data_IF_863395621671
#
_entry.id   IF_863395621671
#
_cell.length_a   1.000
_cell.length_b   1.000
_cell.length_c   1.000
_cell.angle_alpha   90.00
_cell.angle_beta   90.00
_cell.angle_gamma   90.00
#
_symmetry.space_group_name_H-M   'P 1'
#
loop_
_entity.id
_entity.type
_entity.pdbx_description
1 polymer ?
#
# COMPACT_ATOMS: atom_id res chain seq x y z
N UNK A 1 8.15 6.81 -17.34
CA UNK A 1 7.72 7.18 -16.13
C UNK A 1 7.37 6.23 -15.56
N UNK A 2 7.23 5.76 -13.97
CA UNK A 2 6.28 4.74 -13.43
C UNK A 2 5.09 5.59 -13.13
N UNK A 3 3.91 4.63 -13.03
CA UNK A 3 3.04 5.02 -12.43
C UNK A 3 2.55 5.24 -10.72
N UNK A 4 2.52 6.58 -10.28
CA UNK A 4 2.09 6.95 -9.08
C UNK A 4 0.45 6.21 -8.31
N UNK A 5 0.64 5.30 -7.48
CA UNK A 5 -0.29 4.95 -7.39
C UNK A 5 -0.18 5.05 -5.67
N UNK A 6 -1.93 5.75 -5.26
CA UNK A 6 -2.56 6.25 -4.08
C UNK A 6 -2.86 4.75 -3.73
N UNK A 7 -3.50 3.99 -2.02
CA UNK A 7 -4.15 3.23 -1.96
C UNK A 7 -4.92 3.51 -0.85
N UNK A 8 -6.54 3.16 -0.60
CA UNK A 8 -7.65 3.68 0.38
C UNK A 8 -7.22 2.22 0.88
N UNK A 9 -7.16 2.26 2.28
CA UNK A 9 -7.92 1.12 3.13
C UNK A 9 -8.56 1.36 4.34
N UNK A 10 -9.90 0.37 4.26
CA UNK A 10 -10.90 0.61 4.81
C UNK A 10 -10.24 0.26 6.51
N UNK A 11 -11.22 1.10 7.22
CA UNK A 11 -10.67 1.10 9.13
C UNK A 11 -10.63 -0.34 9.78
N UNK A 12 -10.98 -1.52 9.03
CA UNK A 12 -10.74 -2.75 10.04
C UNK A 12 -9.69 -3.69 8.70
N UNK A 13 -9.37 -3.67 7.88
CA UNK A 13 -8.29 -4.07 6.37
C UNK A 13 -7.17 -4.34 7.19
N UNK A 14 -6.70 -5.48 7.04
CA UNK A 14 -5.45 -6.12 7.03
C UNK A 14 -4.17 -5.59 6.31
N UNK A 15 -4.80 -5.06 5.08
CA UNK A 15 -4.01 -4.55 4.09
C UNK A 15 -3.24 -5.66 3.09
N UNK A 16 -3.83 -6.79 2.94
CA UNK A 16 -2.96 -7.72 2.14
C UNK A 16 -3.15 -7.60 0.34
N UNK A 17 -4.13 -6.92 -0.22
CA UNK A 17 -3.97 -6.32 -1.27
C UNK A 17 -3.29 -5.37 -1.42
N UNK A 18 -3.12 -4.45 -0.66
CA UNK A 18 -2.15 -3.54 -0.69
C UNK A 18 -0.86 -3.99 -0.60
N UNK A 19 -0.38 -4.98 -0.08
CA UNK A 19 0.91 -5.81 0.02
C UNK A 19 1.04 -6.61 -1.03
N UNK A 20 0.15 -7.13 -1.68
CA UNK A 20 0.15 -7.38 -3.12
C UNK A 20 0.91 -6.86 -4.13
N UNK A 21 0.13 -5.84 -4.21
CA UNK A 21 0.52 -4.32 -5.20
C UNK A 21 1.84 -3.81 -4.82
N UNK A 22 2.09 -3.37 -3.26
CA UNK A 22 3.15 -2.95 -2.87
C UNK A 22 4.92 -3.89 -3.63
N UNK A 23 4.78 -5.31 -3.29
CA UNK A 23 5.10 -5.99 -4.04
C UNK A 23 5.42 -6.42 -5.00
N UNK A 24 4.31 -6.37 -5.94
CA UNK A 24 4.51 -6.20 -7.40
C UNK A 24 4.65 -5.01 -8.61
N UNK A 25 4.57 -4.06 -7.35
CA UNK A 25 5.38 -2.95 -7.83
C UNK A 25 6.65 -3.18 -7.23
N UNK A 26 7.64 -3.74 -6.47
CA UNK A 26 8.63 -3.88 -6.05
C UNK A 26 9.52 -4.98 -7.58
N UNK A 27 8.76 -5.74 -6.94
CA UNK A 27 8.85 -7.38 -8.50
C UNK A 27 9.12 -6.42 -9.49
N UNK A 28 8.55 -5.45 -10.12
CA UNK A 28 8.17 -4.63 -11.84
C UNK A 28 6.96 -5.37 -12.45
N UNK A 29 6.50 -6.45 -11.68
CA UNK A 29 5.41 -6.66 -12.35
C UNK A 29 4.02 -5.80 -12.50
N UNK A 30 4.07 -4.55 -11.95
CA UNK A 30 3.49 -3.32 -12.01
C UNK A 30 4.90 -2.76 -12.49
N UNK A 31 4.35 -1.17 -13.53
CA UNK A 31 5.54 -0.39 -13.80
C UNK A 31 4.70 0.71 -13.03
N UNK A 32 5.21 0.68 -11.55
CA UNK A 32 4.36 1.36 -11.02
C UNK A 32 5.38 2.02 -9.51
N UNK A 33 4.78 2.72 -8.26
CA UNK A 33 5.09 2.79 -7.27
C UNK A 33 4.06 3.34 -6.43
N UNK A 34 3.93 2.76 -5.20
CA UNK A 34 3.30 2.80 -4.49
C UNK A 34 3.68 4.29 -3.44
N UNK A 35 3.10 5.15 -3.57
CA UNK A 35 3.63 6.35 -2.83
C UNK A 35 2.48 7.23 -1.63
N UNK A 36 1.60 6.68 -1.36
CA UNK A 36 0.45 7.21 -0.70
C UNK A 36 -0.16 6.40 -0.36
N UNK A 37 -0.60 5.96 1.41
CA UNK A 37 -1.49 4.60 1.70
C UNK A 37 -2.37 5.60 2.78
N UNK A 38 -3.67 5.51 2.23
CA UNK A 38 -4.75 6.64 3.56
C UNK A 38 -5.51 5.36 4.05
N UNK A 39 -5.44 5.23 5.40
CA UNK A 39 -6.82 4.63 5.90
C UNK A 39 -7.76 5.69 6.64
N UNK A 40 -8.87 5.44 6.96
CA UNK A 40 -9.92 5.48 7.66
C UNK A 40 -9.81 5.61 9.20
N UNK A 41 -8.88 4.66 9.60
CA UNK A 41 -9.03 4.93 11.35
C UNK A 41 -7.20 4.42 10.99
N UNK A 42 -6.73 5.27 12.60
CA UNK A 42 -5.17 5.10 12.78
C UNK A 42 -4.68 4.17 13.31
N UNK A 43 -5.31 3.01 13.69
CA UNK A 43 -5.11 1.96 14.23
C UNK A 43 -5.45 0.50 13.29
N UNK A 44 -5.54 1.14 12.09
CA UNK A 44 -5.56 0.14 11.19
C UNK A 44 -4.33 -0.89 10.92
N UNK A 45 -4.55 -2.16 10.39
CA UNK A 45 -3.20 -2.60 11.03
C UNK A 45 -2.64 -2.50 9.16
N UNK A 46 -3.35 -2.34 8.07
CA UNK A 46 -2.76 -1.79 7.05
C UNK A 46 -1.54 -0.76 6.82
N UNK A 47 -2.40 0.58 7.95
CA UNK A 47 -1.41 1.56 7.86
C UNK A 47 0.03 1.18 8.62
N UNK A 48 0.09 0.27 9.33
CA UNK A 48 1.36 -0.38 9.88
C UNK A 48 2.43 -1.37 8.92
N UNK A 49 1.49 -1.92 8.13
CA UNK A 49 2.24 -2.87 7.03
C UNK A 49 2.51 -1.77 5.58
N UNK A 50 1.87 -1.03 5.60
CA UNK A 50 2.40 0.24 4.54
C UNK A 50 3.96 0.52 5.03
N UNK A 51 4.00 1.22 6.30
CA UNK A 51 5.00 2.23 7.13
C UNK A 51 6.20 0.85 7.34
N UNK A 52 5.63 -0.24 7.35
CA UNK A 52 6.86 -1.49 7.36
C UNK A 52 7.52 -1.57 5.70
N UNK A 53 6.53 -1.47 4.78
CA UNK A 53 7.26 -1.23 3.32
C UNK A 53 7.68 -0.24 2.56
N UNK A 54 7.82 0.89 3.25
CA UNK A 54 8.61 1.83 3.50
C UNK A 54 7.58 2.99 2.65
N UNK A 55 6.37 2.32 3.11
CA UNK A 55 5.44 3.72 2.28
C UNK A 55 4.68 4.66 3.37
#
# INVERSE_FOLDING_TARGET
MSIRIAILVSGHGRGSNMAAIIDACQRGEIDGQVVLVIGTRREAPALQRAAENGV
#
